data_IF_222659216102
#
_entry.id   IF_222659216102
#
_cell.length_a   1.000
_cell.length_b   1.000
_cell.length_c   1.000
_cell.angle_alpha   90.00
_cell.angle_beta   90.00
_cell.angle_gamma   90.00
#
_symmetry.space_group_name_H-M   'P 1'
#
loop_
_entity.id
_entity.type
_entity.pdbx_description
1 polymer ?
#
# COMPACT_ATOMS: atom_id res chain seq x y z
N UNK A 1 -10.64 -20.95 0.25
CA UNK A 1 -10.78 -20.57 1.77
C UNK A 1 -12.56 -19.89 1.23
N UNK A 2 -13.58 -20.25 1.94
CA UNK A 2 -14.47 -20.58 1.77
C UNK A 2 -15.11 -18.74 2.30
N UNK A 3 -15.30 -18.28 1.69
CA UNK A 3 -16.52 -16.78 1.97
C UNK A 3 -17.90 -17.77 1.51
N UNK A 4 -18.51 -17.83 2.68
CA UNK A 4 -19.77 -18.92 2.23
C UNK A 4 -20.92 -18.04 1.42
N UNK A 5 -21.22 -18.41 0.58
CA UNK A 5 -22.56 -17.66 -0.04
C UNK A 5 -23.71 -17.32 0.32
N UNK A 6 -23.18 -16.13 1.26
CA UNK A 6 -24.39 -15.23 1.67
C UNK A 6 -24.93 -14.49 0.82
N UNK A 7 -26.52 -14.80 0.41
CA UNK A 7 -27.21 -13.85 -0.18
C UNK A 7 -27.32 -12.71 -0.07
N UNK A 8 -26.88 -11.50 -0.77
CA UNK A 8 -27.74 -9.96 0.26
C UNK A 8 -29.28 -10.09 -0.51
N UNK A 9 -29.54 -9.24 0.65
CA UNK A 9 -30.95 -8.85 0.91
C UNK A 9 -31.20 -8.10 -0.62
N UNK A 10 -32.38 -8.50 -1.02
CA UNK A 10 -32.72 -8.41 -2.35
C UNK A 10 -32.69 -6.23 -2.10
N UNK A 11 -33.33 -5.33 -1.76
CA UNK A 11 -33.09 -4.45 -1.55
C UNK A 11 -31.61 -3.75 -1.70
N UNK A 12 -30.51 -4.76 -1.62
CA UNK A 12 -29.06 -4.16 -2.28
C UNK A 12 -28.79 -4.41 -3.46
N UNK A 13 -29.37 -5.33 -4.56
CA UNK A 13 -28.76 -5.12 -6.10
C UNK A 13 -29.04 -3.97 -6.79
N UNK A 14 -30.25 -2.97 -5.89
CA UNK A 14 -30.13 -1.62 -6.79
C UNK A 14 -28.51 -0.94 -6.61
N UNK A 15 -27.98 -0.61 -5.17
CA UNK A 15 -27.02 -0.05 -4.75
C UNK A 15 -25.71 -0.86 -4.46
N UNK A 16 -25.49 -2.20 -4.33
CA UNK A 16 -24.13 -2.72 -4.26
C UNK A 16 -24.02 -3.66 -5.60
N UNK A 17 -22.68 -3.55 -6.28
CA UNK A 17 -21.49 -2.81 -5.44
C UNK A 17 -21.48 -1.45 -6.18
N UNK A 18 -21.74 -1.14 -7.77
CA UNK A 18 -21.53 -0.10 -8.21
C UNK A 18 -22.33 1.53 -8.14
N UNK A 19 -23.10 1.27 -7.04
CA UNK A 19 -23.25 2.78 -6.56
C UNK A 19 -22.68 3.00 -5.12
N UNK A 20 -22.50 2.16 -4.57
CA UNK A 20 -21.61 2.76 -3.43
C UNK A 20 -20.15 2.93 -4.06
N UNK A 21 -19.49 2.31 -4.82
CA UNK A 21 -18.15 2.02 -5.03
C UNK A 21 -17.51 4.07 -5.32
N UNK A 22 -18.29 4.95 -5.78
CA UNK A 22 -18.01 6.31 -5.85
C UNK A 22 -17.63 6.77 -4.55
N UNK A 23 -18.45 6.53 -3.13
CA UNK A 23 -18.33 6.95 -1.96
C UNK A 23 -17.07 5.88 -1.32
N UNK A 24 -16.99 4.80 -1.61
CA UNK A 24 -15.62 3.73 -1.06
C UNK A 24 -14.16 4.69 -1.90
N UNK A 25 -14.52 4.69 -2.95
CA UNK A 25 -13.48 5.48 -3.37
C UNK A 25 -13.01 7.13 -3.22
N UNK A 26 -14.01 7.63 -2.86
CA UNK A 26 -14.07 8.97 -2.09
C UNK A 26 -13.62 8.83 -0.42
N UNK A 27 -13.65 7.97 0.07
CA UNK A 27 -12.97 7.73 1.51
C UNK A 27 -11.59 7.75 1.42
N UNK A 28 -10.99 6.78 0.99
CA UNK A 28 -9.84 6.76 0.47
C UNK A 28 -8.90 8.07 -0.12
N UNK A 29 -9.65 8.89 -0.58
CA UNK A 29 -9.23 9.96 -1.38
C UNK A 29 -9.17 10.98 -0.56
N UNK A 30 -10.24 11.02 0.71
CA UNK A 30 -9.82 11.85 1.78
C UNK A 30 -8.69 11.73 2.63
N UNK A 31 -7.78 10.93 2.92
CA UNK A 31 -6.79 10.80 3.50
C UNK A 31 -5.12 11.51 3.04
N UNK A 32 -5.99 11.43 1.59
CA UNK A 32 -4.48 11.56 0.68
C UNK A 32 -5.23 13.00 -0.15
N UNK A 33 -5.65 13.43 -0.26
CA UNK A 33 -6.79 14.95 -0.91
C UNK A 33 -5.56 15.60 -1.44
N UNK A 34 -4.47 16.26 -0.81
CA UNK A 34 -3.60 17.18 -0.94
C UNK A 34 -1.72 16.55 -0.55
N UNK A 35 -0.65 17.04 -0.93
CA UNK A 35 0.38 16.48 -0.90
C UNK A 35 0.64 16.51 0.52
N UNK A 36 0.24 17.14 1.30
CA UNK A 36 0.47 17.24 3.22
C UNK A 36 0.14 16.16 3.82
N UNK A 37 -1.58 15.65 3.28
CA UNK A 37 -2.26 14.71 3.57
C UNK A 37 -1.45 13.54 3.03
N UNK A 38 -1.26 13.30 1.74
CA UNK A 38 0.14 12.56 1.41
C UNK A 38 1.28 12.06 2.11
N UNK A 39 1.53 12.91 2.27
CA UNK A 39 2.81 13.27 2.94
C UNK A 39 2.90 12.64 4.50
N UNK A 40 1.68 12.87 4.85
CA UNK A 40 1.50 12.70 6.57
C UNK A 40 1.05 10.87 6.52
N UNK A 41 0.19 10.88 5.63
CA UNK A 41 -0.18 9.02 5.74
C UNK A 41 0.75 8.08 4.75
N UNK A 42 1.31 8.50 4.22
CA UNK A 42 2.17 7.46 3.73
C UNK A 42 4.05 7.55 4.07
N UNK A 43 4.40 9.11 4.06
CA UNK A 43 5.67 9.35 4.09
C UNK A 43 6.63 8.50 5.38
N UNK A 44 6.00 8.53 6.77
CA UNK A 44 6.22 8.27 7.91
C UNK A 44 6.63 6.40 7.18
N UNK A 45 5.97 5.91 6.44
CA UNK A 45 5.96 4.16 6.39
C UNK A 45 7.40 4.07 4.95
N UNK A 46 7.43 4.88 4.09
CA UNK A 46 8.60 5.77 3.51
C UNK A 46 9.74 5.72 3.48
N UNK A 47 9.91 6.69 4.18
CA UNK A 47 10.74 6.96 5.18
C UNK A 47 11.64 5.71 5.79
N UNK A 48 10.93 4.98 6.61
CA UNK A 48 11.16 3.99 7.25
C UNK A 48 12.13 2.70 6.45
N UNK A 49 11.10 2.98 5.52
CA UNK A 49 12.08 1.68 4.31
C UNK A 49 12.66 2.05 3.43
N UNK A 50 13.01 3.17 3.20
CA UNK A 50 14.50 4.10 2.52
C UNK A 50 15.23 3.51 3.84
N UNK A 51 15.11 3.93 4.91
CA UNK A 51 15.99 3.97 5.81
C UNK A 51 17.04 2.28 6.05
N UNK A 52 15.54 1.60 6.28
CA UNK A 52 16.02 -0.27 6.31
C UNK A 52 17.06 -0.35 5.11
N UNK A 53 16.58 0.26 3.97
CA UNK A 53 17.57 -0.16 2.53
C UNK A 53 18.88 0.48 2.38
N UNK A 54 19.18 1.62 3.34
CA UNK A 54 19.97 2.25 3.29
C UNK A 54 21.04 1.61 4.32
N UNK A 55 20.82 0.63 5.47
CA UNK A 55 21.00 0.65 6.20
C UNK A 55 21.60 -0.94 5.62
N UNK A 56 21.00 -1.22 4.75
CA UNK A 56 21.57 -2.65 3.77
C UNK A 56 22.71 -2.24 3.19
N UNK A 57 22.07 -1.49 2.44
CA UNK A 57 23.53 -0.31 1.53
C UNK A 57 24.76 -0.44 2.99
N UNK A 58 24.59 0.18 3.76
CA UNK A 58 26.07 0.03 4.26
C UNK A 58 26.16 -0.48 5.26
N UNK A 59 25.85 -2.03 5.17
CA UNK A 59 25.84 -2.52 6.56
C UNK A 59 25.87 -2.90 7.73
N UNK A 60 24.88 -1.88 8.05
CA UNK A 60 24.47 -1.62 9.15
C UNK A 60 23.00 -1.96 9.92
N UNK A 61 22.58 -2.77 9.04
CA UNK A 61 21.16 -3.71 8.71
C UNK A 61 21.52 -4.56 10.54
N UNK A 62 20.43 -4.69 11.67
CA UNK A 62 20.60 -5.21 12.27
C UNK A 62 18.95 -6.43 11.92
N UNK A 63 19.30 -7.49 12.43
CA UNK A 63 20.21 -8.35 12.30
C UNK A 63 21.03 -8.30 10.64
N UNK A 64 22.09 -8.49 10.37
CA UNK A 64 22.84 -8.21 9.01
C UNK A 64 22.10 -9.45 8.15
N UNK A 65 22.15 -10.41 8.42
CA UNK A 65 21.48 -12.09 7.40
C UNK A 65 20.01 -11.28 6.78
N UNK A 66 19.33 -10.48 7.75
CA UNK A 66 17.81 -10.17 7.65
C UNK A 66 17.62 -9.86 5.90
N UNK A 67 16.65 -10.69 5.47
CA UNK A 67 16.23 -10.35 3.57
C UNK A 67 14.73 -9.77 3.37
N UNK A 68 13.74 -9.74 4.07
CA UNK A 68 12.86 -9.40 3.74
C UNK A 68 11.99 -8.98 5.33
N UNK A 69 10.93 -7.94 5.09
CA UNK A 69 10.23 -7.30 5.96
C UNK A 69 8.92 -7.49 5.46
N UNK A 70 7.86 -8.48 6.18
CA UNK A 70 6.59 -8.29 6.39
C UNK A 70 5.88 -7.55 6.94
N UNK A 71 4.75 -6.31 6.61
CA UNK A 71 3.61 -5.84 7.09
C UNK A 71 2.17 -6.08 6.52
N UNK A 72 1.81 -6.31 7.60
CA UNK A 72 0.29 -6.32 7.61
C UNK A 72 -0.42 -5.08 7.71
N UNK A 73 -1.32 -5.10 6.33
CA UNK A 73 -1.52 -3.75 5.71
C UNK A 73 -2.97 -4.09 5.25
N UNK A 74 -3.96 -2.77 5.73
CA UNK A 74 -5.33 -2.88 4.74
C UNK A 74 -5.32 -1.87 3.82
N UNK A 75 -6.23 -2.27 2.76
CA UNK A 75 -6.48 -1.32 1.58
C UNK A 75 -5.96 0.00 1.58
N UNK A 76 -6.55 0.85 2.87
CA UNK A 76 -5.97 1.96 2.73
C UNK A 76 -4.92 2.68 3.15
N UNK A 77 -4.63 1.45 3.83
CA UNK A 77 -2.90 1.82 3.78
C UNK A 77 -1.54 1.52 2.73
N UNK A 78 -2.23 0.75 1.33
CA UNK A 78 -2.10 0.69 0.49
C UNK A 78 -2.10 2.19 -0.39
N UNK A 79 -3.20 2.48 -0.59
CA UNK A 79 -3.61 3.66 -0.81
C UNK A 79 -2.96 4.45 -0.73
N UNK A 80 -2.65 4.72 0.89
CA UNK A 80 -1.92 5.76 1.30
C UNK A 80 -0.24 6.37 1.35
N UNK A 81 0.36 4.64 1.22
CA UNK A 81 1.92 4.24 0.46
C UNK A 81 1.74 5.17 -1.43
N UNK A 82 0.90 3.96 -2.17
CA UNK A 82 1.22 4.48 -3.49
C UNK A 82 0.61 5.94 -4.17
N UNK A 83 -0.38 7.20 -2.85
CA UNK A 83 -0.81 8.15 -3.04
C UNK A 83 0.46 8.97 -3.02
N UNK A 84 1.28 8.29 -1.48
CA UNK A 84 2.58 8.99 -1.29
C UNK A 84 3.68 9.07 -2.65
N UNK A 85 3.98 8.07 -3.02
CA UNK A 85 4.87 7.73 -4.44
C UNK A 85 4.01 8.41 -5.36
N UNK A 86 2.66 8.76 -5.75
CA UNK A 86 2.17 9.38 -6.74
C UNK A 86 2.04 8.16 -7.74
N UNK A 87 1.34 6.91 -7.47
CA UNK A 87 1.29 5.66 -8.17
C UNK A 87 0.08 5.58 -7.93
N UNK A 88 -0.55 5.78 -7.47
CA UNK A 88 -2.10 5.45 -6.86
C UNK A 88 -3.19 5.38 -8.29
N UNK A 89 -3.47 4.67 -8.79
CA UNK A 89 -4.14 4.65 -9.87
C UNK A 89 -5.72 5.00 -9.90
N UNK A 90 -5.88 5.71 -8.31
CA UNK A 90 -7.81 5.65 -8.32
C UNK A 90 -8.50 4.81 -7.72
N UNK A 91 -7.88 3.40 -7.99
CA UNK A 91 -8.97 2.40 -7.45
C UNK A 91 -8.63 1.80 -6.70
N UNK A 92 -10.00 0.93 -6.13
CA UNK A 92 -9.76 0.55 -4.42
C UNK A 92 -8.81 -1.41 -4.99
N UNK A 93 -7.89 -1.41 -3.77
CA UNK A 93 -7.34 -2.06 -4.15
C UNK A 93 -8.13 -3.71 -3.97
N UNK A 94 -7.86 -4.29 -4.46
CA UNK A 94 -8.09 -6.00 -4.46
C UNK A 94 -8.23 -6.48 -3.34
N UNK A 95 -8.59 -7.42 -3.10
CA UNK A 95 -8.85 -8.53 -1.82
C UNK A 95 -7.11 -9.06 -2.03
N UNK A 96 -6.59 -9.54 -0.81
CA UNK A 96 -5.21 -10.02 -1.31
C UNK A 96 -3.80 -8.77 -1.89
N UNK A 97 -4.28 -7.66 -2.31
CA UNK A 97 -3.17 -7.00 -2.83
C UNK A 97 -2.13 -6.78 -1.82
N UNK A 98 -0.91 -6.52 -2.89
CA UNK A 98 0.17 -6.30 -1.66
C UNK A 98 0.92 -5.51 -2.71
N UNK A 99 1.85 -4.59 -1.94
CA UNK A 99 3.03 -4.31 -2.39
C UNK A 99 4.43 -4.84 -1.96
N UNK A 100 5.29 -4.69 -3.03
CA UNK A 100 6.65 -5.58 -2.89
C UNK A 100 7.86 -4.12 -3.49
N UNK A 101 8.50 -3.96 -2.39
CA UNK A 101 9.22 -3.22 -2.56
C UNK A 101 10.90 -3.86 -2.76
N UNK A 102 11.61 -3.78 -3.79
CA UNK A 102 13.04 -4.45 -3.79
C UNK A 102 14.48 -3.23 -3.87
N UNK A 103 15.44 -4.21 -3.06
CA UNK A 103 16.62 -3.45 -3.23
C UNK A 103 17.42 -4.51 -4.28
N UNK A 104 17.96 -3.70 -5.55
CA UNK A 104 19.11 -4.60 -5.71
C UNK A 104 20.51 -4.23 -6.09
N UNK A 105 21.32 -5.16 -5.79
CA UNK A 105 22.74 -4.76 -5.71
C UNK A 105 23.02 -4.97 -7.42
N UNK A 106 23.85 -4.48 -8.38
CA UNK A 106 23.93 -5.08 -9.68
C UNK A 106 25.42 -4.26 -10.11
N UNK A 107 26.25 -5.08 -9.89
CA UNK A 107 27.74 -4.79 -10.00
C UNK A 107 28.54 -3.46 -9.09
N UNK A 108 27.83 -3.54 -7.99
CA UNK A 108 28.39 -1.96 -6.93
C UNK A 108 26.98 -1.38 -7.10
N UNK A 109 26.45 -1.59 -8.02
CA UNK A 109 25.08 -0.05 -8.08
C UNK A 109 24.09 -0.53 -7.45
N UNK A 110 23.01 0.28 -6.64
CA UNK A 110 21.95 -0.12 -5.86
C UNK A 110 20.80 0.70 -6.51
N UNK A 111 19.80 -0.09 -6.46
CA UNK A 111 18.39 0.42 -7.47
C UNK A 111 17.43 0.10 -6.65
N UNK A 112 16.10 0.55 -6.74
CA UNK A 112 14.82 0.31 -6.27
C UNK A 112 13.84 -0.15 -7.07
N UNK A 113 13.47 -0.99 -6.64
CA UNK A 113 12.10 -1.11 -7.51
C UNK A 113 10.75 -1.52 -6.81
#
# INVERSE_FOLDING_TARGET
SQMDEIELPPWTHDYFPQRMLPSVLLSYQMNVYNDQLKKLAGGPFIKKLLRTMLQRQSDTLTPSARKMYAYVAHDSTLVNVLSALGVWDGTAPNFSSMLIVELHEVNGYWNVQ
#
